data_IF_686454414873
#
_entry.id   IF_686454414873
#
_cell.length_a   1.000
_cell.length_b   1.000
_cell.length_c   1.000
_cell.angle_alpha   90.00
_cell.angle_beta   90.00
_cell.angle_gamma   90.00
#
_symmetry.space_group_name_H-M   'P 1'
#
loop_
_entity.id
_entity.type
_entity.pdbx_description
1 polymer ?
#
# COMPACT_ATOMS: atom_id res chain seq x y z
N UNK A 1 -1.28 -9.26 -19.60
CA UNK A 1 -1.53 -7.56 -20.07
C UNK A 1 0.06 -6.56 -19.47
N UNK A 2 0.58 -6.22 -20.11
CA UNK A 2 1.58 -5.32 -19.72
C UNK A 2 1.67 -3.82 -19.06
N UNK A 3 2.36 -3.45 -18.12
CA UNK A 3 1.83 -2.50 -17.53
C UNK A 3 2.44 -1.70 -17.24
N UNK A 4 2.30 0.18 -17.15
CA UNK A 4 3.45 1.07 -17.20
C UNK A 4 3.31 1.88 -16.29
N UNK A 5 4.48 2.49 -15.56
CA UNK A 5 4.48 3.45 -14.61
C UNK A 5 3.87 3.41 -13.52
N UNK A 6 4.14 3.79 -12.39
CA UNK A 6 3.57 4.09 -11.26
C UNK A 6 3.02 5.14 -11.53
N UNK A 7 1.32 5.58 -11.15
CA UNK A 7 0.59 6.65 -11.45
C UNK A 7 0.33 7.37 -9.79
N UNK A 8 0.10 6.80 -8.98
CA UNK A 8 -0.20 6.83 -7.82
C UNK A 8 -0.15 5.86 -6.84
N UNK A 9 0.43 5.73 -5.47
CA UNK A 9 -0.34 5.57 -4.39
C UNK A 9 -1.03 5.94 -3.00
N UNK A 10 -2.04 5.17 -3.02
CA UNK A 10 -2.61 5.95 -1.77
C UNK A 10 -2.66 5.13 -0.18
N UNK A 11 -2.34 5.68 0.60
CA UNK A 11 -2.68 4.86 2.06
C UNK A 11 -3.77 5.36 3.35
N UNK A 12 -3.93 4.53 4.12
CA UNK A 12 -4.75 4.59 4.85
C UNK A 12 -4.27 3.86 6.60
N UNK A 13 -5.12 4.16 7.18
CA UNK A 13 -4.58 3.28 8.45
C UNK A 13 -6.56 2.52 8.60
N UNK A 14 -6.40 1.40 9.16
CA UNK A 14 -7.73 0.55 9.15
C UNK A 14 -7.63 -0.04 10.99
N UNK A 15 -8.51 -0.02 11.12
CA UNK A 15 -8.69 -0.80 12.91
C UNK A 15 -8.37 -2.33 12.81
N UNK A 16 -7.42 -2.67 13.16
CA UNK A 16 -6.93 -4.09 13.15
C UNK A 16 -7.86 -5.47 13.89
N UNK A 17 -9.05 -4.95 14.26
CA UNK A 17 -9.84 -5.80 14.07
C UNK A 17 -10.90 -5.59 13.37
N UNK A 18 -11.68 -4.44 13.39
CA UNK A 18 -12.80 -4.42 12.63
C UNK A 18 -12.48 -4.02 10.80
N UNK A 19 -11.11 -3.66 10.81
CA UNK A 19 -10.45 -3.11 9.26
C UNK A 19 -11.81 -2.03 8.71
N UNK A 20 -12.39 -1.51 9.58
CA UNK A 20 -12.49 -0.41 9.33
C UNK A 20 -11.75 0.89 8.90
N UNK A 21 -12.10 2.24 7.63
CA UNK A 21 -11.10 3.68 7.95
C UNK A 21 -10.67 4.20 8.93
N UNK A 22 -9.91 4.37 10.06
CA UNK A 22 -9.35 5.38 10.88
C UNK A 22 -9.38 6.48 10.19
N UNK A 23 -9.68 8.05 10.63
CA UNK A 23 -9.90 9.19 10.47
C UNK A 23 -9.63 10.03 11.23
N UNK A 24 -9.24 11.28 10.87
CA UNK A 24 -8.87 12.71 11.97
C UNK A 24 -7.66 12.09 12.87
N UNK A 25 -7.58 12.45 14.17
CA UNK A 25 -6.85 12.15 15.05
C UNK A 25 -5.95 10.61 14.99
N UNK A 26 -6.86 9.52 15.07
CA UNK A 26 -6.07 8.23 14.63
C UNK A 26 -6.13 7.77 12.99
N UNK A 27 -6.23 8.63 11.85
CA UNK A 27 -6.23 8.27 10.78
C UNK A 27 -4.77 9.17 10.10
N UNK A 28 -4.74 8.78 9.04
CA UNK A 28 -3.19 9.70 8.05
C UNK A 28 -4.06 11.23 7.80
N UNK A 29 -4.79 11.48 7.55
CA UNK A 29 -5.79 12.51 7.23
C UNK A 29 -7.04 12.76 8.02
N UNK A 30 -7.66 13.96 7.99
CA UNK A 30 -8.86 14.34 8.57
C UNK A 30 -10.05 13.15 7.35
N UNK A 31 -9.77 12.64 6.10
CA UNK A 31 -10.73 11.99 5.46
C UNK A 31 -10.29 10.53 5.93
N UNK A 32 -8.97 10.22 6.48
CA UNK A 32 -8.39 9.00 6.34
C UNK A 32 -7.62 8.82 5.31
N UNK A 33 -8.35 8.66 4.15
CA UNK A 33 -7.03 8.60 3.20
C UNK A 33 -6.15 9.35 2.76
N UNK A 34 -4.86 9.31 1.98
CA UNK A 34 -3.49 9.78 1.27
C UNK A 34 -3.24 9.63 0.42
N UNK A 35 -3.30 10.37 -0.48
CA UNK A 35 -2.33 10.22 -1.89
C UNK A 35 -1.52 10.70 -1.45
N UNK A 36 0.20 9.86 -2.15
CA UNK A 36 1.88 10.22 -2.10
C UNK A 36 1.91 11.05 -3.11
N UNK A 37 1.18 12.29 -3.23
CA UNK A 37 1.49 13.23 -4.63
C UNK A 37 2.77 13.87 -4.74
N UNK A 38 2.81 15.01 -5.66
CA UNK A 38 3.48 15.67 -5.51
C UNK A 38 4.05 16.92 -4.55
N UNK A 39 3.03 17.11 -3.55
CA UNK A 39 3.88 17.65 -1.75
C UNK A 39 4.73 16.71 -1.06
N UNK A 40 4.78 15.21 -1.25
CA UNK A 40 5.81 14.21 -0.78
C UNK A 40 6.52 13.87 -2.28
N UNK A 41 7.21 14.51 -3.24
CA UNK A 41 7.51 14.55 -4.27
C UNK A 41 6.90 12.60 -4.94
N UNK A 42 5.93 12.25 -4.78
CA UNK A 42 5.64 10.72 -5.24
C UNK A 42 6.30 9.70 -4.70
N UNK A 43 5.90 8.39 -5.38
CA UNK A 43 6.43 7.05 -4.90
C UNK A 43 7.66 6.74 -6.18
N UNK A 44 8.52 6.55 -6.17
CA UNK A 44 9.48 6.33 -7.36
C UNK A 44 9.49 4.48 -7.55
N UNK A 45 9.18 4.01 -6.87
CA UNK A 45 8.58 2.13 -6.69
C UNK A 45 8.17 1.66 -5.95
N UNK A 46 7.26 0.63 -6.41
CA UNK A 46 6.18 -0.12 -5.91
C UNK A 46 6.37 -1.56 -5.95
N UNK A 47 7.30 -2.58 -5.30
CA UNK A 47 7.14 -3.72 -5.97
C UNK A 47 7.09 -4.88 -5.36
N UNK A 48 5.82 -5.21 -5.63
CA UNK A 48 4.77 -6.34 -5.31
C UNK A 48 6.04 -7.49 -5.40
N UNK A 49 5.64 -8.36 -4.56
CA UNK A 49 6.47 -9.86 -4.69
C UNK A 49 5.44 -10.72 -3.81
N UNK A 50 5.49 -11.95 -3.92
CA UNK A 50 5.13 -13.01 -3.54
C UNK A 50 3.59 -13.44 -3.66
N UNK A 51 3.07 -12.79 -4.58
CA UNK A 51 1.84 -12.89 -4.99
C UNK A 51 1.23 -14.34 -4.42
N UNK A 52 1.82 -15.25 -5.41
CA UNK A 52 1.79 -16.59 -4.84
C UNK A 52 2.71 -17.36 -4.57
N UNK A 53 2.55 -18.69 -3.56
CA UNK A 53 3.43 -19.22 -2.86
C UNK A 53 4.01 -19.89 -3.86
N UNK A 54 4.82 -20.87 -3.19
CA UNK A 54 5.62 -21.86 -3.61
C UNK A 54 5.18 -22.73 -4.18
N UNK A 55 5.33 -23.53 -5.42
CA UNK A 55 5.03 -24.56 -5.95
C UNK A 55 5.73 -25.85 -5.78
N UNK A 56 4.57 -27.12 -5.17
CA UNK A 56 5.24 -27.89 -4.65
C UNK A 56 5.05 -28.80 -5.68
N UNK A 57 5.64 -29.90 -5.93
CA UNK A 57 5.56 -30.90 -7.38
C UNK A 57 4.89 -32.32 -6.01
N UNK A 58 4.18 -32.72 -7.18
CA UNK A 58 3.33 -34.42 -6.54
C UNK A 58 3.96 -35.27 -7.25
N UNK A 59 5.11 -36.39 -7.03
CA UNK A 59 5.62 -37.22 -7.44
C UNK A 59 4.58 -38.42 -7.72
N UNK A 60 4.56 -39.09 -8.54
CA UNK A 60 3.30 -40.37 -8.39
C UNK A 60 3.92 -41.06 -9.97
N UNK A 61 3.97 -42.18 -9.56
CA UNK A 61 4.49 -43.53 -10.74
C UNK A 61 6.02 -42.87 -11.15
N UNK A 62 7.07 -42.92 -10.74
CA UNK A 62 8.01 -42.14 -11.27
C UNK A 62 8.48 -40.52 -12.32
N UNK A 63 6.88 -39.58 -11.79
CA UNK A 63 6.85 -39.12 -12.87
C UNK A 63 6.08 -37.38 -11.66
N UNK A 64 6.01 -36.68 -12.06
CA UNK A 64 5.41 -35.40 -11.29
C UNK A 64 3.72 -35.32 -12.18
N UNK A 65 2.71 -36.20 -10.90
CA UNK A 65 2.05 -35.84 -11.23
C UNK A 65 0.71 -34.74 -11.19
N UNK A 66 1.26 -34.06 -10.21
CA UNK A 66 0.49 -32.98 -9.85
C UNK A 66 1.15 -31.40 -9.23
N UNK A 67 0.79 -30.51 -9.38
CA UNK A 67 1.58 -29.46 -8.43
C UNK A 67 0.32 -28.33 -7.80
N UNK A 68 0.94 -28.31 -6.35
CA UNK A 68 0.31 -27.65 -5.89
C UNK A 68 0.89 -26.15 -5.50
N UNK A 69 0.17 -25.24 -5.65
CA UNK A 69 0.46 -24.23 -5.02
C UNK A 69 0.27 -23.34 -3.65
N UNK A 70 0.83 -22.71 -2.91
CA UNK A 70 0.56 -22.69 -1.53
C UNK A 70 -0.10 -21.08 -1.73
N UNK A 71 -1.28 -20.66 -1.04
CA UNK A 71 -1.65 -19.50 -0.91
C UNK A 71 -0.22 -18.57 -1.06
N UNK A 72 -0.39 -17.10 -1.66
CA UNK A 72 0.78 -15.88 -1.32
C UNK A 72 0.87 -15.18 -0.51
N UNK A 73 1.68 -14.97 0.23
CA UNK A 73 1.94 -13.91 1.64
C UNK A 73 2.47 -12.41 0.60
N UNK A 74 2.08 -11.71 -0.09
CA UNK A 74 2.39 -10.52 -0.45
C UNK A 74 3.08 -9.84 0.20
N UNK A 75 4.06 -8.91 -0.13
CA UNK A 75 4.56 -8.49 0.06
C UNK A 75 4.88 -6.89 -0.81
N UNK A 76 5.12 -5.55 -0.30
CA UNK A 76 5.74 -4.30 -1.23
C UNK A 76 6.39 -3.95 -0.57
N UNK A 77 7.49 -4.08 -1.49
CA UNK A 77 8.40 -2.82 -0.87
C UNK A 77 8.62 -1.44 -1.67
N UNK A 78 8.21 -0.05 -1.29
CA UNK A 78 8.16 0.99 -1.38
C UNK A 78 9.67 1.93 -1.24
N UNK A 79 9.76 2.70 -2.30
CA UNK A 79 10.92 3.52 -2.42
C UNK A 79 10.03 4.98 -2.36
N UNK A 80 9.62 5.89 -1.44
CA UNK A 80 8.81 7.05 -1.39
C UNK A 80 10.24 8.07 -1.54
N UNK A 81 10.05 8.97 -2.46
CA UNK A 81 11.01 9.97 -2.16
C UNK A 81 11.10 11.53 -0.90
N UNK A 82 9.45 11.15 -0.57
CA UNK A 82 9.30 12.23 0.59
C UNK A 82 8.55 11.82 1.33
N UNK A 83 8.19 10.98 2.58
CA UNK A 83 6.86 11.15 3.50
C UNK A 83 7.12 12.19 3.78
N UNK A 84 6.18 12.83 4.03
CA UNK A 84 5.83 13.59 5.67
C UNK A 84 5.96 12.82 6.64
N UNK A 85 6.75 13.70 7.72
CA UNK A 85 7.42 12.73 9.03
C UNK A 85 6.21 12.19 9.98
N UNK A 86 5.49 13.19 9.68
CA UNK A 86 4.19 12.49 11.15
C UNK A 86 3.03 11.33 10.56
N UNK A 87 3.21 11.59 9.08
CA UNK A 87 2.24 10.23 8.09
C UNK A 87 3.43 8.97 8.39
N UNK A 88 4.33 9.29 8.52
CA UNK A 88 5.26 7.53 8.25
C UNK A 88 5.22 7.52 9.99
N UNK A 89 5.67 8.45 10.37
CA UNK A 89 5.35 7.97 12.14
C UNK A 89 4.11 7.14 12.76
N UNK A 90 2.98 7.51 12.04
CA UNK A 90 1.82 6.93 12.55
C UNK A 90 1.49 5.89 12.25
N UNK A 91 2.24 5.88 10.64
CA UNK A 91 1.81 3.93 10.27
C UNK A 91 3.39 3.40 10.54
N UNK A 92 4.15 3.52 11.41
CA UNK A 92 4.93 2.88 11.91
C UNK A 92 4.39 2.72 13.54
N UNK A 93 3.34 3.14 13.84
CA UNK A 93 3.41 2.79 15.44
C UNK A 93 4.00 3.80 16.38
N UNK A 94 4.72 4.98 15.81
CA UNK A 94 5.04 5.70 16.54
C UNK A 94 3.73 7.01 17.07
N UNK A 95 3.68 7.51 18.32
CA UNK A 95 3.27 8.25 19.00
C UNK A 95 4.60 9.81 19.37
N UNK A 96 4.08 10.99 19.37
CA UNK A 96 4.68 12.05 19.88
C UNK A 96 4.56 12.39 20.86
N UNK A 97 5.60 12.13 22.04
CA UNK A 97 5.60 12.86 23.73
C UNK A 97 5.39 14.03 23.93
N UNK A 98 4.76 14.88 23.29
CA UNK A 98 4.44 16.44 22.97
C UNK A 98 5.73 17.34 23.52
N UNK A 99 7.28 16.56 23.86
CA UNK A 99 8.57 17.49 23.68
C UNK A 99 9.07 17.07 22.35
N UNK A 100 8.57 16.95 21.28
CA UNK A 100 9.36 16.95 19.65
C UNK A 100 9.78 15.44 19.66
N UNK A 101 9.67 14.34 20.44
CA UNK A 101 10.17 13.09 20.15
C UNK A 101 8.99 12.28 19.96
N UNK A 102 9.34 10.94 18.97
CA UNK A 102 8.64 10.17 18.75
C UNK A 102 9.09 8.91 19.26
N UNK A 103 8.13 8.25 20.23
CA UNK A 103 8.23 6.98 20.73
C UNK A 103 7.10 5.82 19.99
N UNK A 104 7.69 4.46 20.55
CA UNK A 104 6.94 3.12 19.45
C UNK A 104 5.82 3.40 21.36
N UNK A 105 4.75 3.11 20.69
CA UNK A 105 3.36 2.93 21.72
C UNK A 105 2.41 1.90 20.97
N UNK A 106 2.79 0.78 22.03
CA UNK A 106 1.98 -0.21 22.02
C UNK A 106 2.18 -1.67 20.54
N UNK A 107 1.20 -1.85 19.85
CA UNK A 107 0.78 -2.35 18.22
C UNK A 107 0.88 -1.38 17.51
N UNK A 108 1.73 -2.02 16.25
CA UNK A 108 1.92 -1.13 14.99
C UNK A 108 0.28 -1.16 14.53
N UNK A 109 -0.02 -0.11 13.51
CA UNK A 109 -1.12 0.11 12.85
C UNK A 109 -1.51 -0.69 11.83
N UNK A 110 -2.90 -1.35 11.44
CA UNK A 110 -3.10 -2.09 10.16
C UNK A 110 -2.76 -0.65 9.20
N UNK A 111 -2.69 -0.79 8.09
CA UNK A 111 -2.44 -0.14 7.06
C UNK A 111 -3.04 -0.82 5.93
N UNK A 112 -3.91 0.06 4.84
CA UNK A 112 -4.33 -0.44 3.72
C UNK A 112 -3.40 0.40 2.67
N UNK A 113 -4.04 -0.31 1.63
CA UNK A 113 -2.64 0.12 0.56
C UNK A 113 -3.75 0.34 -0.96
N UNK A 114 -3.68 1.41 -1.83
CA UNK A 114 -3.79 0.79 -2.99
C UNK A 114 -2.68 1.58 -4.44
N UNK A 115 -2.29 0.63 -5.30
CA UNK A 115 -1.50 1.18 -5.98
C UNK A 115 -1.70 1.27 -7.38
N UNK A 116 -1.77 2.37 -8.11
CA UNK A 116 -2.37 2.35 -9.48
C UNK A 116 -1.03 2.42 -10.27
N UNK A 117 -1.48 1.37 -11.87
CA UNK A 117 -0.48 1.99 -12.45
C UNK A 117 -1.82 2.12 -13.95
N UNK A 118 -1.16 2.04 -15.10
CA UNK A 118 -1.20 2.22 -16.47
C UNK A 118 -1.39 1.07 -17.27
N UNK A 119 -2.68 0.70 -18.02
CA UNK A 119 -1.94 -0.35 -19.52
C UNK A 119 -0.95 0.60 -20.28
N UNK A 120 -0.06 -0.14 -21.11
CA UNK A 120 0.66 0.43 -22.23
C UNK A 120 0.39 1.12 -22.74
N UNK A 121 -0.81 0.98 -23.09
CA UNK A 121 -1.66 1.81 -24.13
C UNK A 121 -2.41 4.07 -23.42
N UNK A 122 -1.84 3.54 -21.73
CA UNK A 122 -2.19 4.73 -20.96
C UNK A 122 -3.27 4.95 -20.86
N UNK A 123 -4.69 4.18 -21.24
CA UNK A 123 -5.89 4.08 -21.64
C UNK A 123 -6.59 3.79 -20.41
N UNK A 124 -6.11 3.06 -19.88
CA UNK A 124 -6.93 2.34 -18.44
C UNK A 124 -5.80 2.86 -17.30
N UNK A 125 -6.54 2.25 -15.98
CA UNK A 125 -5.43 2.31 -15.02
C UNK A 125 -5.91 0.00 -14.42
N UNK A 126 -4.94 0.11 -14.02
CA UNK A 126 -4.69 -1.35 -13.17
C UNK A 126 -4.15 -0.84 -11.92
N UNK A 127 -5.60 -1.36 -10.98
CA UNK A 127 -5.35 -1.14 -9.03
C UNK A 127 -4.78 -2.08 -8.68
N UNK A 128 -3.75 -2.26 -7.69
CA UNK A 128 -3.61 -3.34 -6.95
C UNK A 128 -3.83 -2.91 -5.34
N UNK A 129 -5.06 -3.26 -4.91
CA UNK A 129 -5.72 -3.07 -3.45
C UNK A 129 -5.73 -4.17 -2.67
N UNK A 130 -4.42 -3.64 -1.21
CA UNK A 130 -4.55 -4.19 -0.11
C UNK A 130 -5.40 -3.67 0.75
N UNK A 131 -6.51 -4.28 1.33
CA UNK A 131 -7.34 -3.69 2.77
C UNK A 131 -6.63 -3.78 4.19
N UNK A 132 -5.74 -4.74 4.00
CA UNK A 132 -5.19 -4.89 5.42
C UNK A 132 -3.76 -5.57 5.23
N UNK A 133 -2.89 -4.40 6.31
CA UNK A 133 -1.03 -5.12 6.28
C UNK A 133 -0.69 -4.05 7.20
N UNK A 134 0.59 -4.69 7.22
CA UNK A 134 1.64 -3.70 8.36
C UNK A 134 2.11 -3.30 7.57
N UNK A 135 3.13 -1.70 7.76
CA UNK A 135 3.82 -1.03 7.70
C UNK A 135 5.28 -1.18 8.13
N UNK A 136 6.74 -1.80 7.71
CA UNK A 136 7.51 -1.63 8.48
C UNK A 136 8.77 -0.79 7.91
N UNK A 137 9.54 -0.07 8.76
CA UNK A 137 10.85 0.26 8.07
C UNK A 137 11.83 -0.60 9.04
N UNK A 138 12.44 -1.04 8.00
CA UNK A 138 13.69 -2.06 8.75
C UNK A 138 15.49 -1.13 8.93
N UNK A 139 15.46 0.04 7.57
CA UNK A 139 16.64 0.57 7.64
C UNK A 139 16.27 1.95 6.82
N UNK A 140 17.05 2.77 7.93
CA UNK A 140 17.04 4.13 7.51
C UNK A 140 18.82 4.87 7.09
N UNK A 141 19.21 4.79 5.78
CA UNK A 141 20.39 5.40 5.77
C UNK A 141 20.30 6.89 5.96
N UNK A 142 21.68 7.37 6.48
CA UNK A 142 21.56 8.46 6.41
C UNK A 142 23.13 8.85 6.23
N UNK A 143 23.53 9.97 5.08
CA UNK A 143 24.50 10.11 4.41
C UNK A 143 25.28 11.13 4.32
N UNK A 144 26.34 11.61 4.49
CA UNK A 144 26.90 13.11 4.77
C UNK A 144 26.80 13.67 3.15
N UNK A 145 26.50 14.66 2.85
CA UNK A 145 26.68 15.78 1.43
C UNK A 145 28.17 15.59 0.84
N UNK A 146 27.73 15.61 -0.06
CA UNK A 146 29.36 15.83 -0.91
C UNK A 146 29.65 16.98 -0.96
N UNK A 147 31.07 17.46 -1.77
CA UNK A 147 31.14 19.07 -2.16
C UNK A 147 30.49 19.54 -3.09
N UNK A 148 29.92 18.32 -4.21
CA UNK A 148 29.13 19.02 -5.28
C UNK A 148 27.17 18.71 -5.47
N UNK A 149 26.80 17.79 -4.39
CA UNK A 149 25.52 17.71 -4.42
C UNK A 149 24.97 17.47 -2.79
N UNK A 150 23.97 17.72 -2.72
CA UNK A 150 23.27 16.80 -1.29
C UNK A 150 22.71 15.53 -1.46
N UNK A 151 23.22 14.91 -0.80
CA UNK A 151 22.84 13.21 -0.52
C UNK A 151 21.52 12.93 0.22
N UNK A 152 20.48 12.98 -1.19
CA UNK A 152 19.26 12.61 0.04
C UNK A 152 18.82 11.12 -0.57
N UNK A 153 18.31 10.87 0.89
CA UNK A 153 18.06 9.41 0.96
C UNK A 153 16.61 9.59 0.77
N UNK A 154 15.90 8.36 0.44
CA UNK A 154 14.73 8.32 0.19
C UNK A 154 13.96 7.57 1.51
N UNK A 155 12.53 7.63 1.58
CA UNK A 155 12.04 6.24 2.46
C UNK A 155 11.56 5.22 1.75
N UNK A 156 12.61 4.01 2.58
CA UNK A 156 11.98 3.03 2.06
C UNK A 156 11.51 2.03 2.80
N UNK A 157 10.17 1.95 2.68
CA UNK A 157 9.33 0.79 3.55
C UNK A 157 8.25 -0.36 3.11
N UNK A 158 8.56 -1.08 3.41
CA UNK A 158 7.87 -2.53 3.77
C UNK A 158 6.69 -2.82 4.05
N UNK A 159 5.69 -3.14 2.91
CA UNK A 159 4.36 -3.74 3.80
C UNK A 159 4.33 -5.02 3.51
N UNK A 160 3.63 -5.14 4.81
CA UNK A 160 3.18 -6.84 4.53
C UNK A 160 1.86 -7.03 4.69
N UNK A 161 0.67 -7.50 3.34
CA UNK A 161 -0.17 -8.25 3.58
C UNK A 161 -0.61 -9.11 4.29
N UNK A 162 -1.78 -8.54 4.67
CA UNK A 162 -2.56 -9.74 5.99
C UNK A 162 -4.13 -10.07 5.29
N UNK A 163 -4.84 -11.12 5.25
CA UNK A 163 -6.15 -11.42 5.07
C UNK A 163 -7.28 -10.52 5.28
N UNK A 164 -7.77 -10.11 4.43
CA UNK A 164 -8.85 -8.77 3.88
C UNK A 164 -10.30 -9.56 4.31
N UNK A 165 -10.98 -9.15 5.17
CA UNK A 165 -12.28 -9.32 4.99
C UNK A 165 -13.09 -8.44 3.58
N UNK A 166 -12.84 -8.19 3.12
CA UNK A 166 -13.76 -6.82 2.35
C UNK A 166 -13.29 -7.97 0.84
N UNK A 167 -12.08 -8.64 0.98
CA UNK A 167 -11.90 -9.31 0.13
C UNK A 167 -12.14 -11.14 0.04
N UNK A 168 -13.21 -11.68 0.99
CA UNK A 168 -13.04 -12.67 1.45
C UNK A 168 -12.36 -13.80 1.80
N UNK A 169 -11.29 -12.99 2.80
CA UNK A 169 -9.85 -13.39 3.75
C UNK A 169 -8.82 -13.32 2.59
N UNK A 170 -9.12 -13.19 1.21
CA UNK A 170 -7.90 -13.14 0.13
C UNK A 170 -6.79 -11.55 0.52
N UNK A 171 -5.45 -11.60 0.61
CA UNK A 171 -4.25 -10.33 0.95
C UNK A 171 -4.62 -9.79 0.05
N UNK A 172 -5.22 -9.45 -1.11
CA UNK A 172 -5.02 -8.81 -2.02
C UNK A 172 -6.27 -8.75 -3.22
N UNK A 173 -6.60 -7.75 -4.07
CA UNK A 173 -7.10 -7.69 -5.17
C UNK A 173 -7.37 -6.64 -6.35
N UNK A 174 -7.01 -7.33 -7.16
CA UNK A 174 -6.67 -6.48 -8.78
C UNK A 174 -8.17 -6.07 -9.37
N UNK A 175 -8.27 -4.88 -9.61
CA UNK A 175 -8.84 -4.29 -10.53
C UNK A 175 -8.18 -3.57 -11.77
N UNK A 176 -9.14 -3.03 -12.83
CA UNK A 176 -9.26 -2.87 -14.34
C UNK A 176 -10.03 -2.15 -14.52
N UNK A 177 -9.93 -0.63 -14.74
CA UNK A 177 -10.65 0.53 -14.79
C UNK A 177 -11.22 0.44 -16.15
N UNK A 178 -10.79 -0.63 -17.39
CA UNK A 178 -11.21 -1.14 -18.40
C UNK A 178 -12.68 -2.10 -18.88
N UNK A 179 -12.97 -2.63 -17.69
CA UNK A 179 -13.94 -3.58 -17.46
C UNK A 179 -15.39 -2.78 -17.18
N UNK A 180 -16.22 -3.26 -17.94
CA UNK A 180 -17.38 -2.36 -18.13
C UNK A 180 -18.38 -2.94 -16.60
N UNK A 181 -17.96 -3.60 -15.69
CA UNK A 181 -18.81 -3.61 -14.52
C UNK A 181 -17.54 -2.91 -13.51
N UNK A 182 -16.69 -2.14 -13.57
CA UNK A 182 -15.53 -1.15 -12.86
C UNK A 182 -16.12 -0.43 -12.24
N UNK A 183 -16.04 0.27 -10.99
CA UNK A 183 -16.69 1.06 -10.37
C UNK A 183 -15.76 1.17 -8.74
N UNK A 184 -15.52 2.32 -9.29
CA UNK A 184 -14.20 3.46 -8.83
C UNK A 184 -14.75 3.31 -7.07
N UNK A 185 -16.00 3.98 -6.94
CA UNK A 185 -16.80 4.25 -5.64
C UNK A 185 -16.47 2.92 -4.96
N UNK A 186 -16.61 1.73 -5.39
CA UNK A 186 -17.22 0.16 -4.77
C UNK A 186 -15.26 0.06 -4.60
N UNK A 187 -14.67 0.12 -5.69
CA UNK A 187 -13.16 -0.34 -4.89
C UNK A 187 -12.26 0.56 -3.68
N UNK A 188 -12.73 1.77 -4.08
CA UNK A 188 -11.87 2.80 -2.73
C UNK A 188 -12.96 2.07 -1.23
N UNK A 189 -14.25 2.23 -1.60
CA UNK A 189 -14.85 1.55 0.25
C UNK A 189 -14.67 0.11 -0.11
N UNK A 190 -14.23 -0.68 -0.42
CA UNK A 190 -13.68 -2.00 -0.04
C UNK A 190 -12.38 -2.10 0.48
N UNK A 191 -11.51 -1.66 -0.35
CA UNK A 191 -10.01 -1.49 0.08
C UNK A 191 -9.89 -0.46 1.27
N UNK A 192 -10.17 0.80 1.31
CA UNK A 192 -10.24 1.88 2.27
C UNK A 192 -11.52 1.08 3.48
N UNK A 193 -11.73 0.22 3.81
CA UNK A 193 -12.77 0.04 5.07
C UNK A 193 -13.85 0.88 5.29
N UNK A 194 -14.10 0.94 4.15
CA UNK A 194 -15.62 1.80 4.29
C UNK A 194 -15.71 3.71 3.27
N UNK A 195 -14.39 3.97 3.13
CA UNK A 195 -14.32 4.84 2.57
C UNK A 195 -15.26 5.63 1.53
N UNK A 196 -15.51 6.72 1.49
CA UNK A 196 -16.59 7.29 0.63
C UNK A 196 -15.88 8.28 -0.59
N UNK A 197 -15.91 8.15 -1.51
CA UNK A 197 -15.13 9.23 -2.44
C UNK A 197 -15.70 10.04 -2.15
N UNK A 198 -15.19 11.76 -2.35
CA UNK A 198 -15.74 12.50 -2.23
C UNK A 198 -16.74 12.80 -3.79
N UNK A 199 -17.32 13.89 -3.91
CA UNK A 199 -18.29 13.66 -5.01
C UNK A 199 -17.39 14.92 -5.67
N UNK A 200 -17.05 15.02 -6.84
CA UNK A 200 -16.18 15.58 -7.72
C UNK A 200 -16.62 17.15 -7.75
N UNK A 201 -16.43 17.78 -6.98
CA UNK A 201 -16.69 19.35 -6.83
C UNK A 201 -16.02 19.65 -8.55
N UNK A 202 -17.18 19.50 -9.20
CA UNK A 202 -17.31 20.68 -10.59
C UNK A 202 -17.15 21.96 -10.58
N UNK A 203 -15.60 22.38 -10.40
CA UNK A 203 -15.10 23.62 -10.58
C UNK A 203 -14.99 23.55 -11.89
N UNK A 204 -15.97 24.84 -11.96
CA UNK A 204 -16.52 25.72 -13.40
C UNK A 204 -15.36 26.22 -13.65
#
# INVERSE_FOLDING_TARGET
MAIVGLKMVRLALVDPKTQKLLKGADGLSTEGVIEVDSKMLGTRTANISNLEGQATKIPGNNSVQDVMIAPGSPTVAFDFNNLDFEIKQKMLGFKADGKGGYVMDGEKPHTAVLIESETLDRKHSVFFGFANGIMQESTQNVATDTDTAQTRQDDNMTFNALSATAFGGEPYKKYYSGASTFDKTNMFKEVFGGYVLPAASNSI
#
